data_IF_492705153922
#
_entry.id   IF_492705153922
#
_cell.length_a   1.000
_cell.length_b   1.000
_cell.length_c   1.000
_cell.angle_alpha   90.00
_cell.angle_beta   90.00
_cell.angle_gamma   90.00
#
_symmetry.space_group_name_H-M   'P 1'
#
loop_
_entity.id
_entity.type
_entity.pdbx_description
1 polymer ?
#
# COMPACT_ATOMS: atom_id res chain seq x y z
N UNK A 1 -5.40 -38.14 17.54
CA UNK A 1 -4.38 -37.86 16.83
C UNK A 1 -3.57 -36.64 16.52
N UNK A 2 -2.67 -36.29 16.92
CA UNK A 2 -2.06 -34.65 16.56
C UNK A 2 -1.65 -34.34 15.57
N UNK A 3 -1.23 -33.07 14.61
CA UNK A 3 -1.64 -33.50 13.26
C UNK A 3 0.20 -33.12 13.06
N UNK A 4 0.88 -33.75 12.49
CA UNK A 4 1.89 -33.71 11.79
C UNK A 4 2.61 -31.97 11.21
N UNK A 5 3.05 -31.13 12.33
CA UNK A 5 3.57 -30.24 11.71
C UNK A 5 4.13 -30.34 10.67
N UNK A 6 3.93 -30.36 9.42
CA UNK A 6 4.56 -30.35 8.36
C UNK A 6 5.94 -29.62 8.59
N UNK A 7 7.28 -30.66 8.31
CA UNK A 7 8.36 -30.07 8.52
C UNK A 7 9.01 -29.02 7.47
N UNK A 8 8.03 -29.24 6.46
CA UNK A 8 8.01 -28.49 4.83
C UNK A 8 7.68 -26.63 5.61
N UNK A 9 6.74 -26.67 6.27
CA UNK A 9 6.22 -25.38 6.49
C UNK A 9 7.16 -24.45 7.53
N UNK A 10 7.77 -25.29 8.56
CA UNK A 10 8.64 -24.45 9.19
C UNK A 10 9.88 -23.84 8.61
N UNK A 11 10.34 -25.21 7.68
CA UNK A 11 11.30 -24.76 6.95
C UNK A 11 11.06 -23.75 5.77
N UNK A 12 10.10 -23.52 5.45
CA UNK A 12 9.80 -22.30 4.64
C UNK A 12 9.73 -21.06 5.18
N UNK A 13 9.12 -21.27 6.70
CA UNK A 13 9.20 -19.80 7.38
C UNK A 13 10.54 -19.10 7.91
N UNK A 14 11.46 -20.81 8.04
CA UNK A 14 12.71 -20.42 8.86
C UNK A 14 13.66 -19.75 7.71
N UNK A 15 13.22 -20.27 6.52
CA UNK A 15 13.74 -19.78 5.33
C UNK A 15 13.46 -18.21 4.87
N UNK A 16 12.53 -17.83 5.04
CA UNK A 16 11.56 -16.78 4.56
C UNK A 16 12.25 -15.60 6.21
N UNK A 17 12.54 -16.23 7.48
CA UNK A 17 12.91 -14.98 8.38
C UNK A 17 14.61 -15.08 8.03
N UNK A 18 15.11 -16.04 7.64
CA UNK A 18 16.79 -16.07 7.27
C UNK A 18 16.97 -15.17 5.81
N UNK A 19 15.69 -14.97 5.17
CA UNK A 19 16.01 -14.21 3.85
C UNK A 19 15.95 -12.73 4.71
N UNK A 20 14.57 -12.43 5.24
CA UNK A 20 14.78 -11.15 5.74
C UNK A 20 15.77 -11.02 7.23
N UNK A 21 16.03 -11.40 7.59
CA UNK A 21 17.23 -11.39 8.41
C UNK A 21 18.65 -11.06 7.37
N UNK A 22 18.85 -11.07 6.56
CA UNK A 22 19.71 -11.36 4.84
C UNK A 22 19.73 -9.72 4.98
N UNK A 23 18.20 -9.83 4.11
CA UNK A 23 18.31 -8.12 3.93
C UNK A 23 18.46 -7.26 4.99
N UNK A 24 17.93 -7.06 6.40
CA UNK A 24 18.68 -6.37 7.61
C UNK A 24 20.22 -6.30 7.65
N UNK A 25 21.42 -7.48 7.36
CA UNK A 25 22.29 -7.28 7.13
C UNK A 25 22.76 -6.38 5.87
N UNK A 26 22.51 -6.72 5.04
CA UNK A 26 22.47 -6.70 3.70
C UNK A 26 22.22 -4.59 4.03
N UNK A 27 21.19 -4.45 4.62
CA UNK A 27 20.58 -2.82 4.83
C UNK A 27 21.45 -2.38 5.65
N UNK A 28 22.49 -2.91 6.88
CA UNK A 28 23.56 -2.78 7.74
C UNK A 28 24.64 -2.24 7.01
N UNK A 29 25.62 -3.39 6.50
CA UNK A 29 26.48 -2.80 5.35
C UNK A 29 26.20 -2.08 4.21
N UNK A 30 24.80 -2.27 3.59
CA UNK A 30 24.71 -0.70 2.59
C UNK A 30 24.90 0.52 3.49
N UNK A 31 24.19 0.71 4.73
CA UNK A 31 24.51 2.00 5.76
C UNK A 31 25.58 2.40 5.89
N UNK A 32 26.51 0.99 6.09
CA UNK A 32 28.32 1.37 6.71
C UNK A 32 28.93 1.95 5.43
N UNK A 33 28.46 0.99 4.34
CA UNK A 33 29.06 1.29 3.16
C UNK A 33 29.10 2.60 2.00
N UNK A 34 27.40 3.02 2.48
CA UNK A 34 26.92 4.61 2.26
C UNK A 34 27.59 5.34 2.85
N UNK A 35 27.87 5.75 4.34
CA UNK A 35 28.41 6.58 5.31
C UNK A 35 29.67 6.60 4.82
N UNK A 36 30.36 5.50 4.61
CA UNK A 36 31.71 5.48 4.39
C UNK A 36 31.93 6.47 3.07
N UNK A 37 31.33 6.17 2.18
CA UNK A 37 31.16 6.38 0.39
C UNK A 37 31.34 8.09 0.56
N UNK A 38 30.25 8.14 1.74
CA UNK A 38 29.70 10.10 1.52
C UNK A 38 31.04 10.63 2.34
N UNK A 39 31.57 10.12 3.71
CA UNK A 39 32.71 10.69 3.92
C UNK A 39 34.03 11.31 3.00
N UNK A 40 34.42 9.91 2.00
CA UNK A 40 34.92 10.15 1.10
C UNK A 40 34.83 11.01 -0.11
N UNK A 41 33.93 10.85 -0.17
CA UNK A 41 33.11 12.22 -1.14
C UNK A 41 32.86 13.09 -0.94
N UNK A 42 33.09 13.92 0.36
CA UNK A 42 32.84 14.86 0.96
C UNK A 42 34.16 15.65 0.90
N UNK A 43 35.59 15.11 0.94
CA UNK A 43 36.63 15.76 1.29
C UNK A 43 37.37 16.34 -0.63
N UNK A 44 36.68 15.75 -1.50
CA UNK A 44 37.11 16.31 -2.48
C UNK A 44 36.89 17.79 -3.13
N UNK A 45 38.24 18.57 -3.65
CA UNK A 45 38.08 20.07 -3.98
C UNK A 45 37.20 20.48 -4.85
N UNK A 46 36.65 19.80 -6.32
CA UNK A 46 35.75 20.36 -7.28
C UNK A 46 34.51 19.92 -7.31
N UNK A 47 34.08 21.24 -6.90
CA UNK A 47 32.69 22.02 -6.46
C UNK A 47 32.13 22.18 -7.37
N UNK A 48 32.38 22.30 -8.79
CA UNK A 48 31.73 22.80 -9.84
C UNK A 48 30.85 21.64 -10.63
N UNK A 49 32.14 20.50 -11.05
CA UNK A 49 31.51 19.39 -11.33
C UNK A 49 30.85 18.31 -10.36
N UNK A 50 30.88 18.51 -8.86
CA UNK A 50 29.35 18.42 -7.88
C UNK A 50 28.40 18.66 -8.27
N UNK A 51 28.34 20.51 -8.42
CA UNK A 51 26.99 20.81 -8.51
C UNK A 51 26.39 20.08 -10.14
N UNK A 52 26.84 20.03 -11.02
CA UNK A 52 26.46 19.61 -12.13
C UNK A 52 26.02 18.45 -12.26
N UNK A 53 26.70 17.44 -11.32
CA UNK A 53 26.23 16.17 -11.02
C UNK A 53 24.88 16.21 -10.49
N UNK A 54 24.92 17.26 -9.32
CA UNK A 54 23.40 16.76 -8.13
C UNK A 54 22.34 17.18 -9.06
N UNK A 55 22.23 18.40 -10.03
CA UNK A 55 21.20 18.49 -11.00
C UNK A 55 21.08 17.87 -11.68
N UNK A 56 21.94 17.19 -12.50
CA UNK A 56 21.57 16.07 -13.02
C UNK A 56 20.92 14.28 -12.36
N UNK A 57 21.61 14.47 -11.16
CA UNK A 57 20.90 13.70 -10.51
C UNK A 57 19.68 13.65 -10.01
N UNK A 58 19.20 15.17 -9.66
CA UNK A 58 18.04 15.68 -9.15
C UNK A 58 16.78 15.85 -10.29
N UNK A 59 16.92 16.26 -11.44
CA UNK A 59 16.20 16.18 -12.69
C UNK A 59 15.66 14.92 -13.54
N UNK A 60 16.70 13.71 -12.87
CA UNK A 60 16.46 12.27 -13.46
C UNK A 60 15.61 11.98 -12.40
N UNK A 61 15.91 11.99 -10.89
CA UNK A 61 15.30 11.71 -9.84
C UNK A 61 13.87 12.23 -9.70
N UNK A 62 13.53 13.64 -10.73
CA UNK A 62 12.08 13.93 -10.56
C UNK A 62 11.03 13.34 -11.59
N UNK A 63 11.72 13.30 -12.66
CA UNK A 63 11.55 13.11 -14.08
C UNK A 63 10.81 11.42 -14.36
N UNK A 64 11.64 10.41 -13.10
CA UNK A 64 11.07 8.95 -12.88
C UNK A 64 9.84 8.98 -12.07
N UNK A 65 9.88 9.95 -10.47
CA UNK A 65 9.21 10.10 -9.85
C UNK A 65 7.73 10.51 -10.39
N UNK A 66 7.75 11.22 -11.35
CA UNK A 66 6.75 11.38 -12.25
C UNK A 66 5.77 10.64 -12.77
N UNK A 67 6.85 9.49 -13.42
CA UNK A 67 6.50 8.94 -14.24
C UNK A 67 5.96 7.63 -13.62
N UNK A 68 6.46 7.17 -12.17
CA UNK A 68 5.87 6.44 -11.23
C UNK A 68 4.48 6.68 -10.63
N UNK A 69 4.80 8.09 -10.66
CA UNK A 69 3.05 9.01 -10.17
C UNK A 69 2.06 8.71 -11.07
N UNK A 70 2.85 9.22 -12.49
CA UNK A 70 1.52 9.24 -13.84
C UNK A 70 1.30 7.66 -13.67
N UNK A 71 1.74 6.61 -13.96
CA UNK A 71 1.45 5.17 -13.67
C UNK A 71 0.62 4.60 -12.51
N UNK A 72 0.76 5.18 -11.53
CA UNK A 72 -0.05 4.68 -10.54
C UNK A 72 -1.50 5.51 -10.45
N UNK A 73 -1.18 6.39 -11.02
CA UNK A 73 -2.63 7.38 -11.01
C UNK A 73 -3.89 6.80 -12.19
N UNK A 74 -3.17 5.80 -13.27
CA UNK A 74 -3.72 5.45 -14.39
C UNK A 74 -4.07 4.34 -14.07
N UNK A 75 -3.55 4.07 -12.98
CA UNK A 75 -4.01 2.36 -12.72
C UNK A 75 -5.31 2.75 -11.43
N UNK A 76 -4.53 3.77 -10.43
CA UNK A 76 -6.00 4.00 -9.46
C UNK A 76 -7.39 4.90 -10.47
N UNK A 77 -7.07 5.01 -11.50
CA UNK A 77 -8.35 5.43 -11.98
C UNK A 77 -8.97 4.21 -12.86
N UNK A 78 -7.90 3.40 -13.49
CA UNK A 78 -8.98 1.82 -13.66
C UNK A 78 -9.44 1.01 -12.48
N UNK A 79 -9.07 0.85 -11.68
CA UNK A 79 -9.87 0.80 -10.36
C UNK A 79 -11.46 1.43 -10.17
N UNK A 80 -11.35 2.90 -10.10
CA UNK A 80 -12.21 3.77 -9.94
C UNK A 80 -13.55 2.82 -11.05
N UNK A 81 -13.17 3.17 -12.38
CA UNK A 81 -13.75 2.98 -13.36
C UNK A 81 -14.44 1.30 -12.70
N UNK A 82 -13.38 0.19 -12.67
CA UNK A 82 -14.20 -0.93 -12.56
C UNK A 82 -15.30 -0.88 -10.96
N UNK A 83 -14.82 -0.61 -10.58
CA UNK A 83 -15.51 -0.32 -9.12
C UNK A 83 -16.61 0.30 -9.02
N UNK A 84 -16.46 1.26 -10.45
CA UNK A 84 -17.78 2.37 -10.44
C UNK A 84 -19.70 1.22 -11.16
N UNK A 85 -18.23 0.40 -12.02
CA UNK A 85 -19.19 -0.73 -12.92
C UNK A 85 -19.70 -1.35 -12.02
N UNK A 86 -18.90 -1.76 -10.75
CA UNK A 86 -19.12 -3.43 -10.11
C UNK A 86 -20.24 -2.58 -8.79
N UNK A 87 -20.11 -1.50 -8.56
CA UNK A 87 -21.25 -0.40 -7.51
C UNK A 87 -22.89 -0.06 -8.40
N UNK A 88 -22.47 0.04 -9.60
CA UNK A 88 -23.77 0.09 -10.57
C UNK A 88 -24.63 -1.02 -10.47
N UNK A 89 -23.96 -2.67 -11.06
CA UNK A 89 -24.27 -3.64 -11.03
C UNK A 89 -24.72 -4.10 -10.00
N UNK A 90 -24.13 -3.86 -8.78
CA UNK A 90 -24.15 -4.34 -7.19
C UNK A 90 -26.04 -3.43 -6.85
N UNK A 91 -25.77 -1.93 -6.74
CA UNK A 91 -27.44 -1.61 -6.63
C UNK A 91 -28.55 -2.06 -7.35
N UNK A 92 -28.08 -2.70 -8.96
CA UNK A 92 -29.38 -3.08 -9.66
C UNK A 92 -29.59 -4.73 -9.33
N UNK A 93 -28.66 -5.24 -8.88
CA UNK A 93 -28.80 -6.63 -8.87
C UNK A 93 -28.60 -7.33 -7.18
N UNK A 94 -27.91 -6.87 -6.34
CA UNK A 94 -28.04 -6.84 -5.00
C UNK A 94 -28.62 -7.86 -4.14
N UNK A 95 -30.06 -7.40 -3.88
CA UNK A 95 -31.08 -7.54 -3.49
C UNK A 95 -31.56 -8.96 -4.10
N UNK A 96 -32.01 -9.28 -4.97
CA UNK A 96 -32.04 -10.29 -5.92
C UNK A 96 -31.19 -11.69 -5.75
N UNK A 97 -29.95 -11.80 -6.62
CA UNK A 97 -28.99 -12.49 -5.81
C UNK A 97 -28.76 -12.78 -3.99
N UNK A 98 -28.10 -12.08 -3.55
CA UNK A 98 -28.76 -12.29 -2.01
C UNK A 98 -29.76 -12.94 -1.51
N UNK A 99 -31.29 -12.88 -1.76
CA UNK A 99 -32.27 -13.45 -1.73
C UNK A 99 -32.29 -15.05 -2.59
N UNK A 100 -31.39 -15.12 -3.58
CA UNK A 100 -31.34 -16.55 -4.28
C UNK A 100 -29.98 -17.44 -3.34
N UNK A 101 -28.83 -16.92 -2.77
CA UNK A 101 -28.47 -17.14 -1.84
C UNK A 101 -28.73 -17.80 -0.31
N UNK A 102 -29.49 -16.67 0.08
CA UNK A 102 -29.90 -17.17 1.46
C UNK A 102 -30.94 -18.13 1.50
N UNK A 103 -31.37 -18.23 0.36
CA UNK A 103 -32.81 -19.04 0.28
C UNK A 103 -32.22 -20.79 0.03
N UNK A 104 -31.22 -20.69 -1.18
CA UNK A 104 -30.22 -21.93 -0.91
C UNK A 104 -29.51 -22.37 -0.23
N UNK A 105 -28.33 -21.77 0.78
CA UNK A 105 -27.42 -21.83 1.38
C UNK A 105 -28.09 -21.75 2.71
N UNK A 106 -28.80 -20.83 3.00
CA UNK A 106 -29.68 -20.95 4.50
C UNK A 106 -31.08 -21.78 4.48
N UNK A 107 -31.96 -21.26 3.70
CA UNK A 107 -32.77 -22.28 3.32
C UNK A 107 -33.97 -21.82 4.68
N UNK A 108 -34.96 -22.97 5.02
CA UNK A 108 -35.94 -22.59 6.01
C UNK A 108 -35.49 -22.88 7.81
N UNK A 109 -34.13 -23.61 8.16
CA UNK A 109 -33.40 -23.98 9.17
C UNK A 109 -33.36 -23.02 10.11
N UNK A 110 -34.42 -22.71 11.19
CA UNK A 110 -33.97 -21.69 12.18
C UNK A 110 -32.83 -21.75 12.92
N UNK A 111 -32.21 -22.96 13.31
CA UNK A 111 -30.91 -22.45 14.14
C UNK A 111 -30.37 -22.21 13.11
N UNK A 112 -29.82 -22.73 11.54
CA UNK A 112 -28.51 -21.91 10.69
C UNK A 112 -29.13 -21.00 10.44
N UNK A 113 -30.22 -19.92 10.74
CA UNK A 113 -30.26 -18.98 9.78
C UNK A 113 -29.99 -17.63 11.14
N UNK A 114 -30.52 -18.13 12.28
CA UNK A 114 -29.76 -17.81 13.46
C UNK A 114 -28.62 -17.89 13.62
N UNK A 115 -27.84 -18.49 13.95
CA UNK A 115 -26.22 -18.42 13.40
C UNK A 115 -25.82 -17.89 12.92
N UNK A 116 -26.64 -17.65 11.14
CA UNK A 116 -25.61 -16.92 10.72
C UNK A 116 -25.78 -15.19 10.94
N UNK A 117 -27.06 -14.73 10.97
CA UNK A 117 -27.52 -13.33 11.64
C UNK A 117 -26.45 -12.71 12.59
N UNK A 118 -26.81 -14.07 13.94
CA UNK A 118 -25.88 -13.79 15.46
C UNK A 118 -24.76 -13.73 15.10
N UNK A 119 -23.81 -13.81 14.03
CA UNK A 119 -22.26 -14.18 13.65
C UNK A 119 -22.19 -13.10 12.64
N UNK A 120 -22.99 -11.92 12.59
CA UNK A 120 -23.20 -11.30 11.15
C UNK A 120 -22.80 -11.70 9.53
N UNK A 121 -23.55 -12.95 9.58
CA UNK A 121 -23.69 -13.19 7.64
C UNK A 121 -22.29 -14.11 7.81
N UNK A 122 -21.91 -14.21 8.96
CA UNK A 122 -20.86 -15.73 8.99
C UNK A 122 -20.98 -16.67 9.45
N UNK A 123 -20.65 -17.92 8.77
CA UNK A 123 -21.66 -19.35 9.08
C UNK A 123 -20.55 -20.26 8.56
N UNK A 124 -19.65 -21.19 9.67
CA UNK A 124 -18.76 -22.29 9.08
C UNK A 124 -19.98 -23.12 9.65
N UNK A 125 -20.37 -24.40 8.65
CA UNK A 125 -21.18 -25.54 9.09
C UNK A 125 -19.87 -26.74 9.41
N UNK A 126 -20.25 -27.88 10.17
CA UNK A 126 -19.41 -29.04 10.51
C UNK A 126 -18.97 -29.61 9.23
N UNK A 127 -19.64 -29.62 8.25
CA UNK A 127 -19.41 -29.83 7.19
C UNK A 127 -19.85 -28.77 5.92
N UNK A 128 -19.14 -28.48 4.98
CA UNK A 128 -19.36 -28.04 3.53
C UNK A 128 -18.95 -26.48 3.91
N UNK A 129 -19.20 -25.68 2.57
CA UNK A 129 -19.07 -24.02 2.52
C UNK A 129 -18.81 -23.03 3.70
N UNK A 130 -17.91 -22.34 3.80
CA UNK A 130 -18.33 -21.38 4.58
C UNK A 130 -19.66 -20.64 4.00
N UNK A 131 -20.62 -20.56 4.54
CA UNK A 131 -21.65 -19.04 4.46
C UNK A 131 -21.14 -17.78 5.02
N UNK A 132 -20.38 -16.68 3.69
CA UNK A 132 -20.74 -15.87 3.93
C UNK A 132 -21.33 -14.32 3.48
N UNK A 133 -21.91 -13.69 4.04
CA UNK A 133 -22.97 -12.82 3.04
C UNK A 133 -22.71 -11.83 2.66
N UNK A 134 -21.62 -11.60 3.55
CA UNK A 134 -20.68 -9.88 3.58
C UNK A 134 -19.81 -10.48 1.85
N UNK A 135 -19.10 -11.14 1.76
CA UNK A 135 -18.51 -11.78 0.64
C UNK A 135 -19.02 -11.74 -0.67
N UNK A 136 -20.49 -12.31 -0.58
CA UNK A 136 -21.28 -12.27 -1.58
C UNK A 136 -21.39 -10.83 -2.03
N UNK A 137 -21.75 -9.93 -1.08
CA UNK A 137 -22.49 -8.48 -1.67
C UNK A 137 -20.98 -7.75 -1.73
N UNK A 138 -19.59 -8.15 -1.24
CA UNK A 138 -18.75 -7.51 -1.36
C UNK A 138 -18.04 -8.04 -3.04
N UNK A 139 -18.47 -9.19 -3.51
CA UNK A 139 -18.48 -9.93 -4.65
C UNK A 139 -18.46 -8.97 -6.24
N UNK A 140 -19.89 -7.87 -5.53
CA UNK A 140 -20.11 -7.53 -7.30
C UNK A 140 -18.90 -6.23 -7.43
N UNK A 141 -18.36 -6.44 -6.26
CA UNK A 141 -16.77 -4.93 -6.41
C UNK A 141 -15.48 -6.19 -6.84
N UNK A 142 -15.33 -7.33 -6.06
CA UNK A 142 -14.20 -7.82 -5.80
C UNK A 142 -13.85 -8.24 -7.50
N UNK A 143 -14.81 -9.11 -7.87
CA UNK A 143 -15.19 -9.80 -9.39
C UNK A 143 -14.39 -8.70 -10.55
N UNK A 144 -14.73 -7.30 -10.09
CA UNK A 144 -14.49 -6.60 -11.15
C UNK A 144 -13.01 -6.09 -11.11
N UNK A 145 -12.53 -6.32 -10.12
CA UNK A 145 -11.26 -5.74 -9.53
C UNK A 145 -10.06 -6.52 -9.80
N UNK A 146 -10.81 -8.32 -9.36
CA UNK A 146 -9.41 -9.27 -8.79
C UNK A 146 -8.32 -9.24 -10.18
N UNK A 147 -9.11 -9.57 -10.95
CA UNK A 147 -8.02 -9.49 -12.15
C UNK A 147 -6.68 -8.44 -12.34
N UNK A 148 -7.06 -7.19 -12.07
CA UNK A 148 -6.37 -6.22 -12.05
C UNK A 148 -5.70 -5.62 -10.77
N UNK A 149 -5.92 -6.14 -9.60
CA UNK A 149 -5.26 -6.27 -8.36
C UNK A 149 -4.45 -7.21 -8.78
N UNK A 150 -4.69 -8.35 -9.06
CA UNK A 150 -3.94 -9.55 -9.36
C UNK A 150 -2.48 -8.93 -9.97
N UNK A 151 -2.94 -8.62 -10.76
CA UNK A 151 -1.89 -7.94 -12.13
C UNK A 151 -0.74 -6.83 -11.43
N UNK A 152 -1.43 -5.72 -11.12
CA UNK A 152 -1.01 -4.77 -9.95
C UNK A 152 -0.13 -5.12 -9.04
N UNK A 153 -0.95 -5.84 -8.42
CA UNK A 153 -0.08 -6.52 -6.90
C UNK A 153 0.01 -7.76 -6.89
N UNK A 154 0.86 -8.87 -7.57
CA UNK A 154 1.17 -9.92 -7.78
C UNK A 154 1.79 -10.54 -6.23
N UNK A 155 1.31 -11.58 -5.80
CA UNK A 155 2.14 -12.72 -4.94
C UNK A 155 3.47 -12.94 -5.03
N UNK A 156 3.76 -13.02 -5.93
CA UNK A 156 5.17 -12.96 -6.63
C UNK A 156 5.87 -11.91 -6.58
N UNK A 157 6.31 -11.48 -6.07
CA UNK A 157 7.34 -9.90 -5.71
C UNK A 157 8.14 -9.16 -6.74
N UNK A 158 8.02 -9.98 -8.06
CA UNK A 158 8.91 -9.49 -9.20
C UNK A 158 8.29 -9.58 -10.80
N UNK A 159 6.73 -8.84 -10.77
CA UNK A 159 6.29 -8.22 -11.22
C UNK A 159 5.39 -7.85 -11.03
N UNK A 160 4.61 -6.96 -12.36
CA UNK A 160 3.07 -5.94 -11.93
C UNK A 160 3.44 -4.49 -12.04
N UNK A 161 2.75 -3.94 -12.71
CA UNK A 161 3.13 -2.05 -13.45
C UNK A 161 3.61 -1.75 -12.12
N UNK A 162 2.95 -1.58 -10.99
CA UNK A 162 3.64 -1.10 -9.43
C UNK A 162 5.22 -1.35 -9.43
N UNK A 163 5.36 -2.58 -9.26
CA UNK A 163 6.58 -3.04 -8.99
C UNK A 163 7.85 -2.68 -9.96
N UNK A 164 7.25 -3.64 -11.18
CA UNK A 164 7.98 -2.65 -12.71
C UNK A 164 8.53 -1.58 -12.86
N UNK A 165 7.73 -0.34 -12.50
CA UNK A 165 8.00 0.67 -12.29
C UNK A 165 8.89 1.13 -11.10
N UNK A 166 8.92 0.86 -9.87
CA UNK A 166 9.84 0.66 -8.79
C UNK A 166 10.83 -0.25 -9.47
N UNK A 167 11.54 -0.97 -9.48
CA UNK A 167 12.12 -1.70 -9.78
C UNK A 167 12.94 -1.39 -11.11
N UNK A 168 12.70 -0.33 -11.77
CA UNK A 168 13.06 -0.04 -13.13
C UNK A 168 13.41 1.77 -12.69
N UNK A 169 13.11 2.51 -11.61
CA UNK A 169 13.63 3.76 -10.95
C UNK A 169 14.99 3.34 -10.92
N UNK A 170 15.92 4.50 -11.50
CA UNK A 170 17.44 4.14 -11.53
C UNK A 170 17.64 5.39 -11.61
N UNK A 171 18.44 5.83 -10.65
CA UNK A 171 19.45 7.31 -10.90
C UNK A 171 21.17 6.96 -11.87
N UNK A 172 20.94 6.46 -12.13
CA UNK A 172 21.65 5.55 -13.26
C UNK A 172 23.07 5.81 -13.03
N UNK A 173 23.68 5.72 -11.86
CA UNK A 173 24.89 6.23 -11.06
C UNK A 173 25.67 5.37 -11.63
N UNK A 174 26.06 4.89 -12.76
CA UNK A 174 26.87 4.06 -12.98
C UNK A 174 27.25 4.77 -14.38
N UNK A 175 26.93 5.47 -15.26
CA UNK A 175 26.80 6.07 -16.58
C UNK A 175 27.47 7.45 -15.76
N UNK A 176 27.08 8.06 -15.19
CA UNK A 176 27.55 9.11 -14.45
C UNK A 176 29.17 8.88 -13.45
N UNK A 177 29.28 7.80 -13.78
CA UNK A 177 31.21 7.72 -13.11
C UNK A 177 32.19 8.18 -14.13
N UNK A 178 32.80 9.14 -14.17
CA UNK A 178 33.32 9.80 -15.12
C UNK A 178 34.65 10.25 -13.77
N UNK A 179 35.73 9.48 -14.00
CA UNK A 179 36.96 10.39 -13.85
C UNK A 179 37.24 10.71 -12.09
N UNK A 180 36.69 10.16 -11.43
CA UNK A 180 37.35 10.01 -9.75
C UNK A 180 36.75 9.53 -8.84
N UNK A 181 38.15 8.48 -7.56
CA UNK A 181 37.65 7.74 -7.02
C UNK A 181 36.03 7.88 -6.38
N UNK A 182 36.45 9.11 -5.52
CA UNK A 182 35.59 10.32 -4.65
C UNK A 182 34.21 9.96 -5.06
N UNK A 183 34.09 10.40 -6.24
CA UNK A 183 32.58 10.63 -7.18
C UNK A 183 31.67 9.28 -7.05
N UNK A 184 32.54 8.42 -7.85
CA UNK A 184 32.43 7.09 -7.51
C UNK A 184 31.84 6.30 -6.04
N UNK A 185 32.50 7.13 -5.28
CA UNK A 185 31.82 6.36 -4.21
C UNK A 185 30.84 7.22 -3.95
N UNK A 186 30.88 8.28 -4.08
CA UNK A 186 28.99 8.90 -3.99
C UNK A 186 28.39 8.53 -4.53
N UNK A 187 28.58 7.95 -5.86
CA UNK A 187 27.04 7.40 -6.91
C UNK A 187 27.21 6.11 -6.52
N UNK A 188 27.88 5.27 -5.49
CA UNK A 188 27.56 4.06 -5.45
C UNK A 188 26.92 3.94 -3.70
N UNK A 189 26.78 5.15 -3.01
CA UNK A 189 25.95 5.56 -1.92
C UNK A 189 24.27 5.55 -2.23
N UNK A 190 24.90 6.77 -3.34
CA UNK A 190 23.21 7.42 -3.80
C UNK A 190 22.30 5.69 -4.38
N UNK A 191 23.29 4.83 -5.32
CA UNK A 191 22.66 3.61 -5.38
C UNK A 191 21.98 2.55 -4.40
N UNK A 192 22.98 2.48 -3.52
CA UNK A 192 23.04 1.84 -2.59
C UNK A 192 21.38 2.09 -1.00
N UNK A 193 21.28 3.41 -1.24
CA UNK A 193 19.61 4.36 -1.06
C UNK A 193 18.99 4.27 -1.57
N UNK A 194 19.02 4.18 -3.08
CA UNK A 194 18.28 3.82 -3.70
C UNK A 194 17.15 2.55 -4.17
N UNK A 195 18.52 1.70 -3.70
CA UNK A 195 17.64 0.03 -3.35
C UNK A 195 17.08 -0.36 -2.17
N UNK A 196 17.98 0.18 -0.80
CA UNK A 196 17.03 0.41 0.69
C UNK A 196 15.52 1.19 -0.27
N UNK A 197 15.51 2.33 -0.34
CA UNK A 197 13.95 2.65 -0.85
C UNK A 197 12.97 2.04 -1.64
N UNK A 198 13.57 1.38 -2.66
CA UNK A 198 12.86 0.60 -3.97
C UNK A 198 12.26 -0.62 -2.85
N UNK A 199 13.53 -1.00 -1.99
CA UNK A 199 13.08 -2.45 -0.97
C UNK A 199 11.59 -2.25 -0.41
N UNK A 200 11.95 -1.21 0.79
CA UNK A 200 11.24 -0.91 1.81
C UNK A 200 9.67 -0.56 1.29
N UNK A 201 9.32 0.50 -0.17
CA UNK A 201 8.21 0.28 -0.59
C UNK A 201 7.43 -0.61 -0.83
N UNK A 202 8.76 -1.64 -1.87
CA UNK A 202 8.10 -2.57 -2.44
C UNK A 202 7.55 -3.73 -0.84
N UNK A 203 7.91 -3.96 0.11
CA UNK A 203 7.60 -4.77 1.15
C UNK A 203 6.12 -3.70 1.74
N UNK A 204 6.43 -2.67 1.87
CA UNK A 204 5.08 -1.61 2.46
C UNK A 204 3.61 -2.07 1.38
N UNK A 205 4.13 -2.20 0.55
CA UNK A 205 2.78 -2.81 -0.55
C UNK A 205 2.69 -3.66 -0.43
N UNK A 206 3.32 -4.88 -0.29
CA UNK A 206 3.11 -6.08 -0.18
C UNK A 206 2.10 -6.48 1.65
N UNK A 207 2.01 -5.55 2.38
CA UNK A 207 1.71 -5.84 3.59
C UNK A 207 0.48 -5.11 3.84
N UNK A 208 0.33 -4.04 2.98
CA UNK A 208 -0.92 -3.12 2.73
C UNK A 208 -1.95 -3.85 1.84
N UNK A 209 -1.36 -4.83 0.97
CA UNK A 209 -2.06 -5.08 -0.18
C UNK A 209 -3.33 -6.08 0.61
N UNK A 210 -2.87 -7.06 1.73
CA UNK A 210 -4.33 -7.47 2.10
C UNK A 210 -5.41 -6.58 2.83
N UNK A 211 -4.92 -5.08 3.40
CA UNK A 211 -5.92 -4.45 3.77
C UNK A 211 -6.93 -4.23 2.93
N UNK A 212 -6.09 -3.22 1.94
CA UNK A 212 -6.59 -2.98 0.58
C UNK A 212 -7.74 -3.77 0.11
N UNK A 213 -7.70 -5.20 -0.36
CA UNK A 213 -8.82 -5.78 -0.71
C UNK A 213 -9.56 -6.32 0.61
N UNK A 214 -9.53 -6.43 1.69
CA UNK A 214 -10.47 -6.79 2.55
C UNK A 214 -11.59 -5.56 2.65
N UNK A 215 -10.98 -4.31 2.62
CA UNK A 215 -11.66 -3.22 3.02
C UNK A 215 -13.21 -3.25 2.50
N UNK A 216 -13.12 -3.51 1.49
CA UNK A 216 -14.67 -4.25 0.36
C UNK A 216 -15.45 -5.12 1.41
N UNK A 217 -15.20 -5.35 1.57
CA UNK A 217 -15.85 -6.85 2.55
C UNK A 217 -16.07 -6.32 3.94
N UNK A 218 -15.15 -5.67 4.56
CA UNK A 218 -15.32 -4.88 5.98
C UNK A 218 -15.95 -3.87 6.11
N UNK A 219 -16.29 -3.19 4.85
CA UNK A 219 -16.98 -2.03 4.84
C UNK A 219 -18.88 -2.70 4.92
N UNK A 220 -18.67 -3.30 3.71
CA UNK A 220 -20.65 -4.11 3.30
C UNK A 220 -20.59 -4.69 5.33
N UNK A 221 -19.67 -5.22 6.01
CA UNK A 221 -19.93 -5.76 7.34
C UNK A 221 -20.58 -4.63 8.05
N UNK A 222 -19.54 -3.57 7.90
CA UNK A 222 -19.62 -1.98 8.88
C UNK A 222 -21.03 -1.39 8.55
N UNK A 223 -21.29 -1.85 7.65
CA UNK A 223 -22.51 -0.93 6.95
C UNK A 223 -24.08 -1.68 7.43
N UNK A 224 -23.66 -3.18 7.39
CA UNK A 224 -24.97 -4.18 7.55
C UNK A 224 -25.06 -4.71 9.19
N UNK A 225 -24.05 -4.30 10.17
CA UNK A 225 -24.46 -4.54 11.33
C UNK A 225 -25.58 -4.69 11.71
N UNK A 226 -26.51 -3.10 11.86
CA UNK A 226 -27.21 -3.32 12.23
C UNK A 226 -28.51 -4.03 11.90
N UNK A 227 -28.62 -4.27 10.65
CA UNK A 227 -29.52 -5.27 9.80
C UNK A 227 -29.23 -6.48 10.32
N UNK A 228 -27.86 -6.88 11.04
CA UNK A 228 -27.66 -8.64 11.14
C UNK A 228 -28.45 -8.37 12.81
N UNK A 229 -27.71 -7.41 13.52
CA UNK A 229 -28.71 -7.10 14.80
C UNK A 229 -30.14 -6.85 15.13
N UNK A 230 -31.02 -6.19 14.32
CA UNK A 230 -32.17 -6.48 14.45
C UNK A 230 -33.01 -7.54 13.63
N UNK A 231 -32.31 -8.36 12.61
CA UNK A 231 -32.41 -9.98 12.05
C UNK A 231 -32.30 -10.82 13.59
N UNK A 232 -31.24 -10.74 14.29
CA UNK A 232 -31.12 -11.65 15.43
C UNK A 232 -31.88 -11.54 16.41
N UNK A 233 -33.27 -10.09 16.40
CA UNK A 233 -33.76 -10.24 17.48
C UNK A 233 -35.14 -10.73 17.16
N UNK A 234 -35.81 -11.76 15.50
CA UNK A 234 -36.72 -12.01 15.11
C UNK A 234 -36.70 -13.35 15.84
N UNK A 235 -38.03 -14.03 15.76
CA UNK A 235 -38.23 -15.76 16.67
C UNK A 235 -38.95 -15.68 15.33
N UNK A 236 -38.85 -15.86 14.16
CA UNK A 236 -39.36 -16.63 12.84
C UNK A 236 -38.37 -16.30 12.18
N UNK A 237 -37.92 -16.96 11.14
CA UNK A 237 -36.84 -17.39 10.03
C UNK A 237 -37.62 -16.40 8.76
N UNK A 238 -38.48 -16.53 8.85
CA UNK A 238 -39.25 -15.37 7.80
C UNK A 238 -38.99 -14.40 7.85
N UNK A 239 -39.26 -13.66 8.81
CA UNK A 239 -39.10 -12.50 9.56
C UNK A 239 -37.32 -11.75 9.63
N UNK A 240 -36.67 -12.66 10.52
CA UNK A 240 -35.07 -12.57 10.43
C UNK A 240 -34.67 -12.22 8.82
N UNK A 241 -34.72 -13.18 7.72
CA UNK A 241 -34.46 -12.80 6.12
C UNK A 241 -35.48 -11.44 6.04
N UNK A 242 -36.56 -11.30 6.19
CA UNK A 242 -37.14 -10.19 5.89
C UNK A 242 -36.59 -9.18 6.15
N UNK A 243 -36.07 -8.58 7.63
CA UNK A 243 -35.52 -7.37 8.39
C UNK A 243 -34.30 -7.40 7.65
N UNK A 244 -33.57 -8.41 7.48
CA UNK A 244 -32.11 -8.24 7.04
C UNK A 244 -32.03 -7.73 5.46
N UNK A 245 -33.28 -8.23 4.54
CA UNK A 245 -32.94 -7.76 3.43
C UNK A 245 -33.66 -6.46 3.39
N UNK A 246 -34.65 -5.82 4.19
CA UNK A 246 -35.20 -4.32 4.06
C UNK A 246 -33.86 -3.42 4.73
N UNK A 247 -32.96 -4.04 5.31
CA UNK A 247 -31.72 -3.08 5.53
C UNK A 247 -30.66 -3.31 4.95
N UNK A 248 -30.82 -4.37 4.02
CA UNK A 248 -29.68 -4.01 2.73
C UNK A 248 -29.86 -3.45 1.86
N UNK A 249 -31.79 -3.51 1.50
CA UNK A 249 -32.22 -2.80 -0.09
C UNK A 249 -32.13 -1.36 0.34
N UNK A 250 -32.86 -0.88 1.99
CA UNK A 250 -32.26 0.68 2.69
C UNK A 250 -31.38 1.12 2.54
N UNK A 251 -29.83 -0.14 2.45
CA UNK A 251 -28.37 0.38 2.32
C UNK A 251 -27.50 0.43 1.26
N UNK A 252 -28.07 -0.25 0.40
CA UNK A 252 -27.29 -1.04 -0.81
C UNK A 252 -26.67 0.26 -1.52
N UNK A 253 -26.89 1.28 -1.59
CA UNK A 253 -26.26 2.45 -2.36
C UNK A 253 -25.08 3.11 -1.68
N UNK A 254 -25.35 3.47 -0.45
CA UNK A 254 -24.26 3.49 0.59
C UNK A 254 -23.53 2.82 0.63
N UNK A 255 -23.50 1.49 1.07
CA UNK A 255 -22.79 0.72 1.40
C UNK A 255 -21.74 0.42 0.13
N UNK A 256 -22.05 0.30 -1.36
CA UNK A 256 -21.61 0.02 -2.08
C UNK A 256 -20.67 1.34 -2.70
N UNK A 257 -21.47 2.48 -2.52
CA UNK A 257 -20.41 4.00 -2.19
C UNK A 257 -19.27 4.18 -1.39
N UNK A 258 -19.28 3.68 -0.01
CA UNK A 258 -18.60 4.04 1.03
C UNK A 258 -17.58 2.86 0.69
N UNK A 259 -18.26 1.76 0.44
CA UNK A 259 -16.39 0.17 -0.03
C UNK A 259 -15.92 0.63 -1.17
N UNK A 260 -16.66 1.59 -2.48
CA UNK A 260 -15.93 2.02 -3.20
C UNK A 260 -15.05 3.45 -2.98
N UNK A 261 -15.12 4.32 -1.99
CA UNK A 261 -14.37 5.43 -1.31
C UNK A 261 -13.24 4.99 -0.81
N UNK A 262 -13.74 3.84 0.19
CA UNK A 262 -12.35 3.78 1.37
C UNK A 262 -11.62 2.74 0.52
N UNK A 263 -12.14 1.69 -0.50
CA UNK A 263 -10.59 1.08 -0.79
C UNK A 263 -9.99 2.02 -1.97
N UNK A 264 -10.65 3.29 -2.73
CA UNK A 264 -9.72 3.97 -3.23
C UNK A 264 -8.91 4.86 -2.37
N UNK A 265 -9.26 5.38 -1.35
CA UNK A 265 -8.86 5.97 -0.42
C UNK A 265 -7.38 5.33 0.65
N UNK A 266 -7.75 3.62 0.91
CA UNK A 266 -6.18 2.95 0.53
C UNK A 266 -5.49 2.93 -0.47
N UNK A 267 -6.01 2.64 -1.61
CA UNK A 267 -5.22 3.02 -3.05
C UNK A 267 -4.01 4.12 -3.29
N UNK A 268 -5.08 5.20 -3.04
CA UNK A 268 -4.20 6.70 -2.38
C UNK A 268 -3.59 6.85 -1.32
N UNK A 269 -3.95 6.19 -0.51
CA UNK A 269 -2.66 6.34 0.57
C UNK A 269 -1.55 5.21 0.62
N UNK A 270 -1.25 4.47 -0.35
CA UNK A 270 -0.52 3.88 -0.83
C UNK A 270 0.69 4.84 -1.76
N UNK A 271 0.14 5.94 -2.48
CA UNK A 271 0.86 6.96 -3.13
C UNK A 271 1.41 7.95 -2.22
N UNK A 272 0.42 8.24 -1.44
CA UNK A 272 1.00 9.46 -0.16
C UNK A 272 1.84 9.21 1.34
N UNK A 273 2.47 8.05 1.25
CA UNK A 273 3.26 7.35 2.26
C UNK A 273 4.59 8.22 2.54
N UNK A 274 4.03 8.70 3.45
CA UNK A 274 4.93 10.05 4.71
C UNK A 274 5.74 8.67 4.85
N UNK A 275 7.32 8.73 5.13
CA UNK A 275 8.57 8.85 5.85
C UNK A 275 8.11 9.60 7.44
N UNK A 276 6.91 8.40 8.23
CA UNK A 276 6.72 8.76 9.35
C UNK A 276 6.74 7.41 10.59
N UNK A 277 7.46 7.08 10.88
CA UNK A 277 7.61 6.25 12.37
C UNK A 277 9.13 6.90 12.40
N UNK A 278 9.75 7.80 12.84
CA UNK A 278 10.54 8.37 13.28
C UNK A 278 11.29 7.48 14.51
N UNK A 279 11.89 6.50 14.85
CA UNK A 279 12.40 6.28 16.01
C UNK A 279 13.44 7.23 16.31
N UNK A 280 13.42 7.98 17.14
CA UNK A 280 14.22 8.87 18.06
C UNK A 280 15.63 8.12 18.10
N UNK A 281 16.99 8.84 16.98
CA UNK A 281 18.00 7.99 17.17
C UNK A 281 18.83 9.18 18.47
N UNK A 282 19.49 8.40 19.59
CA UNK A 282 19.95 9.66 20.57
C UNK A 282 20.77 10.33 20.19
N UNK A 283 20.34 11.47 20.47
CA UNK A 283 21.60 12.50 20.60
C UNK A 283 22.86 12.48 21.35
N UNK A 284 24.01 11.68 21.02
CA UNK A 284 25.26 11.43 21.50
C UNK A 284 25.97 12.74 21.24
N UNK A 285 25.90 13.23 22.51
CA UNK A 285 26.61 14.70 22.79
C UNK A 285 28.21 13.94 23.02
N UNK A 286 28.77 14.37 21.60
CA UNK A 286 30.57 14.71 21.88
C UNK A 286 31.20 16.11 22.19
N UNK A 287 31.22 16.18 23.53
CA UNK A 287 32.18 17.36 23.37
C UNK A 287 33.58 17.39 22.61
N UNK A 288 34.08 18.14 22.27
CA UNK A 288 35.39 18.37 21.81
C UNK A 288 35.53 19.70 20.80
N UNK A 289 35.99 20.70 21.00
CA UNK A 289 35.86 21.57 19.84
C UNK A 289 36.92 21.82 18.90
N UNK A 290 37.04 22.45 17.80
CA UNK A 290 37.76 22.41 16.84
C UNK A 290 37.83 21.12 15.67
N UNK A 291 37.70 20.81 14.95
CA UNK A 291 37.37 20.50 13.18
C UNK A 291 36.63 21.24 12.20
N UNK A 292 36.94 22.29 11.60
CA UNK A 292 36.65 22.71 10.24
C UNK A 292 35.29 23.12 9.99
N UNK A 293 34.78 24.54 9.77
CA UNK A 293 33.55 24.91 9.46
C UNK A 293 33.26 24.67 8.46
N UNK A 294 34.34 23.93 7.29
CA UNK A 294 33.66 23.18 5.65
C UNK A 294 33.35 21.69 6.19
N UNK A 295 33.17 21.13 7.91
CA UNK A 295 32.58 19.98 7.95
C UNK A 295 31.13 20.00 8.38
N UNK A 296 30.70 21.79 8.78
CA UNK A 296 29.38 21.85 9.26
C UNK A 296 28.55 21.87 8.06
N UNK A 297 28.99 22.90 7.26
CA UNK A 297 28.95 23.16 5.64
C UNK A 297 28.43 21.97 4.82
N UNK A 298 29.24 20.86 5.04
CA UNK A 298 28.56 19.70 4.40
C UNK A 298 28.07 18.65 5.00
N UNK A 299 27.37 18.78 6.43
CA UNK A 299 26.91 18.17 7.20
C UNK A 299 25.07 18.58 6.69
N UNK A 300 25.36 19.99 6.65
CA UNK A 300 24.16 20.43 5.94
C UNK A 300 23.85 20.62 4.67
N UNK A 301 24.59 20.71 3.98
CA UNK A 301 24.83 19.94 2.30
C UNK A 301 24.46 18.31 2.30
N UNK A 302 24.93 17.55 3.45
CA UNK A 302 24.35 16.42 3.41
C UNK A 302 23.02 15.90 3.99
N UNK A 303 22.37 16.85 4.89
CA UNK A 303 21.08 16.59 5.33
C UNK A 303 20.35 17.52 4.60
N UNK A 304 20.46 18.30 3.33
CA UNK A 304 19.51 18.54 2.57
C UNK A 304 19.78 17.89 1.91
N UNK A 305 20.61 17.07 0.83
CA UNK A 305 20.46 16.14 0.36
C UNK A 305 19.62 14.97 0.56
N UNK A 306 19.52 14.38 1.43
CA UNK A 306 18.83 13.30 2.31
C UNK A 306 17.44 13.90 2.45
N UNK A 307 17.65 15.20 3.08
CA UNK A 307 16.02 16.21 2.65
C UNK A 307 15.34 15.90 1.21
N UNK A 308 16.20 16.77 0.36
CA UNK A 308 15.85 16.36 -1.02
C UNK A 308 15.26 15.35 -1.50
N UNK A 309 15.56 14.40 -1.62
CA UNK A 309 15.58 12.96 -1.31
C UNK A 309 14.29 12.24 -1.68
N UNK A 310 14.37 12.47 0.25
CA UNK A 310 13.41 12.09 0.89
C UNK A 310 11.91 13.13 0.59
N UNK A 311 12.37 14.22 0.15
CA UNK A 311 11.08 15.17 -0.57
C UNK A 311 10.71 15.22 -1.72
N UNK A 312 11.87 14.61 -2.60
CA UNK A 312 11.46 13.88 -3.95
C UNK A 312 10.47 13.07 -4.32
N UNK A 313 10.62 12.17 -3.37
CA UNK A 313 9.70 10.92 -2.89
C UNK A 313 8.85 10.94 -2.15
N UNK A 314 8.38 12.17 -1.81
CA UNK A 314 7.07 12.58 -1.31
C UNK A 314 6.49 14.02 -1.55
N UNK A 315 6.53 14.42 -2.96
CA UNK A 315 6.12 15.91 -2.66
C UNK A 315 5.74 15.42 -4.69
N UNK A 316 4.03 15.40 -4.69
CA UNK A 316 3.19 15.69 -5.31
C UNK A 316 1.94 15.53 -4.88
N UNK A 317 1.93 17.01 -4.34
CA UNK A 317 0.76 17.82 -4.48
C UNK A 317 0.74 19.23 -3.55
N UNK A 318 1.15 20.59 -3.94
CA UNK A 318 0.44 21.54 -4.00
C UNK A 318 0.87 22.65 -5.32
N UNK A 319 1.01 22.69 -6.58
CA UNK A 319 0.63 23.66 -6.92
C UNK A 319 -0.70 23.30 -8.08
N UNK A 320 -1.76 23.73 -7.52
CA UNK A 320 -2.66 23.69 -8.60
C UNK A 320 -4.09 24.21 -7.84
N UNK A 321 -4.20 25.02 -7.00
CA UNK A 321 -5.50 25.95 -6.94
C UNK A 321 -5.08 27.74 -6.70
N UNK A 322 -5.20 27.63 -7.98
CA UNK A 322 -5.43 29.17 -8.14
C UNK A 322 -6.57 29.39 -9.58
N UNK A 323 -7.59 28.86 -9.21
CA UNK A 323 -8.74 29.25 -9.81
C UNK A 323 -8.74 30.72 -9.98
N UNK A 324 -8.46 31.65 -10.84
CA UNK A 324 -9.03 32.72 -11.38
C UNK A 324 -10.45 33.26 -12.00
N UNK A 325 -11.44 33.81 -11.02
CA UNK A 325 -12.00 34.84 -11.67
C UNK A 325 -13.55 34.05 -12.12
N UNK A 326 -13.96 34.08 -10.62
CA UNK A 326 -15.95 34.86 -11.02
C UNK A 326 -16.04 36.14 -10.32
N UNK A 327 -15.82 37.06 -10.89
CA UNK A 327 -16.35 38.88 -10.88
C UNK A 327 -18.19 38.38 -10.53
N UNK A 328 -18.62 39.07 -9.32
CA UNK A 328 -19.96 39.75 -9.43
C UNK A 328 -20.08 40.76 -10.50
N UNK A 329 -21.10 40.57 -10.99
CA UNK A 329 -22.18 41.33 -11.53
C UNK A 329 -23.57 40.34 -12.07
#
# INVERSE_FOLDING_TARGET
>A
MAPELNEISGLKDFVQNLNDQRKHVKSYVCSAYSVLALMMGARSGNAQQKTALYETLRLRGITQIADIESKMNKEIQSFEERLTEGVNKAKAECVKVLEEKIEKEIGSAFTKCRSVVKKYGEHTPQSGEQINLNTALSSFLTDKIDRRFRNSFPNSGKSGPFYGSISAFSLDCEQLSNNSDEVGLLLKFLKNEEEKVKTKLCREIRERKKQVYNILTETVKEKLTKGYEDAARQRKVKMMKAKFMEHVETRKDLMFDEAKSNMLKELIKLKEQRAGNGQSRPEVQVGGQQASQSSREQDDIMKTIHDDLERAMHVSLKKETTVPGKTLT
#
